data_IF_272803258248
#
_entry.id   IF_272803258248
#
_cell.length_a   1.000
_cell.length_b   1.000
_cell.length_c   1.000
_cell.angle_alpha   90.00
_cell.angle_beta   90.00
_cell.angle_gamma   90.00
#
_symmetry.space_group_name_H-M   'P 1'
#
loop_
_entity.id
_entity.type
_entity.pdbx_description
1 polymer ?
#
# COMPACT_ATOMS: atom_id res chain seq x y z
N UNK A 1 3.78 -12.85 5.91
CA UNK A 1 5.68 -13.52 5.00
C UNK A 1 4.95 -13.99 3.76
N UNK A 2 5.45 -14.29 2.84
CA UNK A 2 5.26 -14.99 1.59
C UNK A 2 5.89 -16.59 2.33
N UNK A 3 4.99 -17.57 2.61
CA UNK A 3 5.78 -18.60 2.92
C UNK A 3 6.21 -19.77 2.23
N UNK A 4 5.93 -19.50 0.60
CA UNK A 4 6.32 -20.30 -0.16
C UNK A 4 6.16 -19.86 -1.23
N UNK A 5 7.06 -20.59 -2.38
CA UNK A 5 6.76 -20.19 -3.87
C UNK A 5 6.83 -21.80 -4.66
N UNK A 6 5.87 -22.04 -6.02
CA UNK A 6 6.05 -23.42 -6.25
C UNK A 6 5.95 -23.08 -7.76
N UNK A 7 6.90 -24.07 -8.68
CA UNK A 7 6.62 -23.89 -10.29
C UNK A 7 5.76 -24.95 -10.22
N UNK A 8 5.06 -24.92 -11.41
CA UNK A 8 4.28 -25.97 -12.00
C UNK A 8 4.46 -26.52 -13.13
N UNK A 9 4.32 -27.44 -13.70
CA UNK A 9 4.40 -27.56 -15.40
C UNK A 9 3.91 -28.62 -15.90
N UNK A 10 4.20 -28.83 -17.31
CA UNK A 10 3.20 -29.45 -17.74
C UNK A 10 1.48 -29.95 -17.46
N UNK A 11 1.22 -31.27 -17.58
CA UNK A 11 -0.11 -31.88 -16.98
C UNK A 11 -0.14 -31.22 -15.47
N UNK A 12 0.55 -30.78 -14.77
CA UNK A 12 0.38 -30.30 -13.30
C UNK A 12 -0.07 -28.91 -13.54
N UNK A 13 0.15 -27.71 -14.72
CA UNK A 13 -0.49 -26.52 -14.86
C UNK A 13 -2.35 -26.67 -15.45
N UNK A 14 -2.70 -26.53 -14.19
CA UNK A 14 -4.28 -26.20 -13.97
C UNK A 14 -4.99 -24.75 -14.67
N UNK A 15 -4.11 -24.01 -14.16
CA UNK A 15 -4.38 -22.39 -14.70
C UNK A 15 -2.67 -21.80 -15.24
N UNK A 16 -2.52 -21.34 -16.58
CA UNK A 16 -1.55 -20.65 -17.15
C UNK A 16 -1.20 -19.30 -16.57
N UNK A 17 0.24 -18.95 -16.31
CA UNK A 17 1.07 -18.10 -15.51
C UNK A 17 0.99 -17.52 -14.10
N UNK A 18 1.13 -16.35 -13.74
CA UNK A 18 1.16 -16.47 -12.23
C UNK A 18 0.12 -16.44 -11.54
N UNK A 19 0.30 -17.02 -10.33
CA UNK A 19 -1.14 -16.87 -9.58
C UNK A 19 -0.38 -16.93 -7.74
N UNK A 20 -1.15 -16.15 -6.93
CA UNK A 20 -0.98 -15.73 -5.78
C UNK A 20 -2.13 -16.37 -5.17
N UNK A 21 -2.27 -17.56 -4.08
CA UNK A 21 -2.37 -17.92 -2.98
C UNK A 21 -2.76 -17.41 -1.38
N UNK A 22 -3.69 -16.29 -0.70
CA UNK A 22 -3.40 -15.57 0.33
C UNK A 22 -4.41 -16.66 0.90
N UNK A 23 -3.77 -17.60 2.20
CA UNK A 23 -4.89 -18.52 3.23
C UNK A 23 -4.96 -17.36 4.26
N UNK A 24 -5.70 -17.78 4.81
CA UNK A 24 -6.27 -17.62 6.24
C UNK A 24 -6.50 -18.62 7.00
N UNK A 25 -6.94 -18.64 8.12
CA UNK A 25 -7.15 -19.97 9.33
C UNK A 25 -8.90 -20.53 8.40
N UNK A 26 -9.47 -19.64 7.56
CA UNK A 26 -11.01 -19.85 7.52
C UNK A 26 -11.33 -20.04 5.77
N UNK A 27 -10.25 -19.16 5.38
CA UNK A 27 -10.61 -19.27 3.89
C UNK A 27 -8.91 -19.14 3.30
N UNK A 28 -9.38 -19.69 1.52
CA UNK A 28 -7.78 -19.20 0.89
C UNK A 28 -8.46 -18.14 0.01
N UNK A 29 -8.18 -17.16 -0.44
CA UNK A 29 -8.30 -16.44 -2.04
C UNK A 29 -7.26 -16.59 -2.63
N UNK A 30 -7.65 -16.58 -3.99
CA UNK A 30 -6.69 -17.28 -4.99
C UNK A 30 -6.81 -16.26 -6.20
N UNK A 31 -5.76 -15.65 -6.36
CA UNK A 31 -5.26 -14.44 -7.56
C UNK A 31 -4.70 -14.55 -8.84
N UNK A 32 -5.16 -14.35 -9.81
CA UNK A 32 -4.73 -15.19 -10.81
C UNK A 32 -3.45 -13.77 -11.65
N UNK A 33 -2.94 -14.18 -13.17
CA UNK A 33 -2.74 -12.85 -14.01
C UNK A 33 -3.76 -12.77 -14.62
N UNK A 34 -5.06 -13.83 -15.11
CA UNK A 34 -6.15 -13.85 -15.37
C UNK A 34 -6.94 -12.28 -15.07
N UNK A 35 -6.69 -12.23 -13.44
CA UNK A 35 -7.58 -10.70 -12.86
C UNK A 35 -7.19 -10.02 -13.09
N UNK A 36 -5.93 -9.73 -13.29
CA UNK A 36 -5.25 -8.47 -13.81
C UNK A 36 -5.37 -7.82 -14.72
N UNK A 37 -5.59 -6.65 -15.41
CA UNK A 37 -5.59 -5.84 -16.65
C UNK A 37 -4.15 -6.26 -16.88
N UNK A 38 -4.26 -6.13 -18.43
CA UNK A 38 -3.13 -7.05 -19.34
C UNK A 38 -2.12 -6.52 -19.14
N UNK A 39 -0.56 -7.06 -19.12
CA UNK A 39 0.90 -6.62 -18.70
C UNK A 39 1.25 -5.66 -19.76
N UNK A 40 1.27 -4.44 -19.54
CA UNK A 40 2.93 -3.86 -18.83
C UNK A 40 2.78 -2.68 -18.17
N UNK A 41 2.01 -1.62 -18.13
CA UNK A 41 2.15 -0.44 -17.55
C UNK A 41 0.55 -0.04 -17.14
N UNK A 42 -0.11 -0.87 -16.26
CA UNK A 42 -1.01 -0.17 -15.81
C UNK A 42 -0.83 1.28 -15.20
N UNK A 43 -1.67 2.30 -15.32
CA UNK A 43 -1.36 3.27 -14.83
C UNK A 43 -1.05 3.88 -13.52
N UNK A 44 0.15 4.38 -13.56
CA UNK A 44 0.57 5.41 -12.15
C UNK A 44 0.19 6.57 -12.07
N UNK A 45 0.38 6.98 -10.58
CA UNK A 45 0.05 8.09 -10.24
C UNK A 45 0.20 9.12 -10.63
N UNK A 46 -0.21 10.21 -11.22
CA UNK A 46 0.92 11.30 -12.17
C UNK A 46 1.48 12.24 -10.88
N UNK A 47 0.76 12.76 -10.18
CA UNK A 47 0.63 13.14 -8.88
C UNK A 47 -0.31 13.23 -7.38
N UNK A 48 -0.24 13.57 -6.30
CA UNK A 48 -0.56 13.48 -5.13
C UNK A 48 -2.07 13.93 -5.22
N UNK A 49 -2.31 15.23 -6.30
CA UNK A 49 -3.28 15.79 -6.13
C UNK A 49 -4.48 14.87 -6.60
N UNK A 50 -4.46 13.76 -7.22
CA UNK A 50 -5.13 12.73 -7.93
C UNK A 50 -5.36 11.32 -7.11
N UNK A 51 -4.99 11.80 -5.88
CA UNK A 51 -4.95 10.00 -4.45
C UNK A 51 -6.50 11.06 -4.66
N UNK A 52 -7.31 9.07 -4.25
CA UNK A 52 -8.21 9.40 -4.42
C UNK A 52 -9.24 8.87 -2.63
N UNK A 53 -10.13 8.79 -2.30
CA UNK A 53 -10.21 8.78 -0.85
C UNK A 53 -9.83 7.41 -0.32
N UNK A 54 -9.72 6.08 -0.72
CA UNK A 54 -9.07 4.87 -0.24
C UNK A 54 -7.65 4.54 -1.37
N UNK A 55 -7.54 4.04 -0.11
CA UNK A 55 -5.52 3.44 -0.23
C UNK A 55 -5.64 1.70 -0.31
N UNK A 56 -5.59 1.02 -1.03
CA UNK A 56 -5.34 -0.28 -1.04
C UNK A 56 -4.08 -0.77 -0.77
N UNK A 57 -3.98 -1.88 0.40
CA UNK A 57 -2.77 -2.87 0.74
C UNK A 57 -2.77 -3.89 -0.03
N UNK A 58 -2.16 -4.28 -0.75
CA UNK A 58 -2.88 -6.08 -1.47
C UNK A 58 -1.59 -6.87 -0.36
N UNK A 59 -1.97 -7.90 -0.24
CA UNK A 59 -1.50 -9.38 0.31
C UNK A 59 0.46 -9.07 0.05
N UNK A 60 1.22 -9.60 0.47
CA UNK A 60 2.63 -10.00 0.12
C UNK A 60 2.55 -10.89 -0.97
N UNK A 61 1.87 -12.05 -0.98
CA UNK A 61 1.93 -12.95 -1.88
C UNK A 61 1.82 -12.15 -3.06
N UNK A 62 0.60 -11.53 -3.14
CA UNK A 62 0.38 -10.74 -4.51
C UNK A 62 1.40 -10.00 -5.19
N UNK A 63 1.79 -8.85 -4.04
CA UNK A 63 2.98 -8.24 -4.61
C UNK A 63 4.15 -9.51 -5.23
N UNK A 64 4.64 -10.09 -4.65
CA UNK A 64 5.46 -11.33 -5.11
C UNK A 64 5.31 -11.61 -6.37
N UNK A 65 3.97 -12.28 -6.69
CA UNK A 65 3.58 -12.69 -7.85
C UNK A 65 3.71 -11.91 -9.09
N UNK A 66 3.47 -10.09 -8.52
CA UNK A 66 3.43 -9.34 -9.63
C UNK A 66 2.08 -9.12 -9.96
N UNK A 67 1.47 -9.46 -9.40
CA UNK A 67 -0.35 -9.63 -9.85
C UNK A 67 -1.24 -8.29 -9.04
N UNK A 68 -0.17 -6.83 -8.74
CA UNK A 68 -0.67 -5.39 -8.72
C UNK A 68 -1.95 -5.15 -9.51
N UNK A 69 -1.68 -5.56 -10.86
CA UNK A 69 -2.50 -5.13 -11.79
C UNK A 69 -4.34 -5.77 -11.65
N UNK A 70 -4.01 -6.81 -10.61
CA UNK A 70 -5.37 -7.30 -10.54
C UNK A 70 -6.25 -6.46 -9.40
N UNK A 71 -5.28 -5.83 -8.72
CA UNK A 71 -6.04 -5.01 -7.36
C UNK A 71 -5.79 -3.59 -8.12
N UNK A 72 -5.62 -3.55 -9.04
CA UNK A 72 -6.15 -2.08 -10.17
C UNK A 72 -7.50 -2.42 -10.46
N UNK A 73 -7.40 -3.87 -11.38
CA UNK A 73 -8.74 -3.76 -11.46
C UNK A 73 -9.86 -4.09 -10.99
N UNK A 74 -9.25 -5.15 -9.87
CA UNK A 74 -10.89 -5.03 -8.75
C UNK A 74 -11.38 -4.02 -8.17
N UNK A 75 -10.74 -3.21 -8.28
CA UNK A 75 -10.93 -1.45 -7.38
C UNK A 75 -11.00 -0.46 -8.50
N UNK A 76 -10.91 -0.61 -9.68
CA UNK A 76 -10.91 0.78 -10.65
C UNK A 76 -9.54 1.66 -10.22
N UNK A 77 -8.72 0.86 -10.44
CA UNK A 77 -7.97 1.96 -9.35
C UNK A 77 -6.64 2.51 -9.99
N UNK A 78 -5.54 3.11 -9.39
CA UNK A 78 -4.54 3.29 -9.87
C UNK A 78 -3.32 3.07 -8.99
N UNK A 79 -2.05 2.25 -9.87
CA UNK A 79 -1.17 2.41 -8.31
C UNK A 79 -0.33 4.05 -7.94
N UNK A 80 -0.14 3.77 -7.42
CA UNK A 80 1.12 4.79 -6.51
C UNK A 80 2.32 5.23 -7.46
N UNK A 81 3.26 4.33 -7.79
CA UNK A 81 4.25 4.30 -8.53
C UNK A 81 4.63 2.87 -8.66
N UNK A 82 5.12 2.65 -10.03
CA UNK A 82 5.51 1.11 -10.69
C UNK A 82 5.90 0.09 -9.87
N UNK A 83 5.72 -1.27 -9.15
CA UNK A 83 5.90 -1.65 -8.01
C UNK A 83 5.93 -1.73 -6.97
N UNK A 84 5.42 -0.54 -6.28
CA UNK A 84 5.30 -0.63 -5.08
C UNK A 84 3.91 -1.08 -3.78
N UNK A 85 3.14 -1.81 -5.19
CA UNK A 85 1.85 -2.83 -4.89
C UNK A 85 0.93 -1.56 -4.15
N UNK A 86 0.86 -0.55 -4.04
CA UNK A 86 0.07 0.24 -3.49
C UNK A 86 -1.22 1.00 -4.23
N UNK A 87 -2.37 1.26 -4.63
CA UNK A 87 -3.21 1.53 -5.36
C UNK A 87 -4.37 2.33 -4.79
N UNK A 88 -4.54 3.37 -5.35
CA UNK A 88 -5.54 4.16 -5.20
C UNK A 88 -6.72 3.91 -5.60
N UNK A 89 -7.94 4.46 -4.95
CA UNK A 89 -9.26 4.42 -5.89
C UNK A 89 -10.36 5.52 -5.08
N UNK A 90 -11.08 6.02 -6.07
CA UNK A 90 -12.60 6.59 -5.47
C UNK A 90 -13.16 5.84 -4.85
N UNK A 91 -13.63 4.46 -5.63
CA UNK A 91 -14.25 3.36 -4.48
C UNK A 91 -14.00 1.99 -3.64
N UNK A 92 -14.89 2.48 -2.55
CA UNK A 92 -15.25 1.74 -1.44
C UNK A 92 -15.52 0.50 -1.56
N UNK A 93 -14.61 -0.96 -1.74
CA UNK A 93 -14.55 -2.24 -1.84
C UNK A 93 -13.71 -3.10 -1.10
N UNK A 94 -14.58 -3.95 -0.62
CA UNK A 94 -13.68 -5.10 0.28
C UNK A 94 -13.03 -6.23 -0.27
N UNK A 95 -11.80 -6.64 -0.57
CA UNK A 95 -10.99 -7.60 -0.96
C UNK A 95 -10.20 -8.19 0.22
N UNK A 96 -10.82 -9.80 0.49
CA UNK A 96 -10.32 -10.87 1.20
C UNK A 96 -8.72 -10.62 1.14
N UNK A 97 -7.94 -10.37 0.35
CA UNK A 97 -6.68 -10.27 -0.36
C UNK A 97 -5.74 -8.97 -0.03
N UNK A 98 -6.27 -7.79 0.48
CA UNK A 98 -6.02 -6.38 0.27
C UNK A 98 -6.64 -5.92 1.58
N UNK A 99 -5.83 -5.31 2.35
CA UNK A 99 -6.87 -3.97 2.97
C UNK A 99 -6.84 -2.94 3.00
N UNK A 100 -8.36 -2.35 3.01
CA UNK A 100 -8.83 -1.08 2.61
C UNK A 100 -8.02 -0.08 3.78
N UNK A 101 -7.70 0.96 3.11
CA UNK A 101 -7.55 2.36 4.63
C UNK A 101 -7.82 3.52 3.82
N UNK A 102 -8.33 4.32 4.79
CA UNK A 102 -9.11 5.87 4.02
C UNK A 102 -8.07 6.51 4.18
N UNK A 103 -7.60 7.82 3.21
CA UNK A 103 -7.01 8.52 2.87
C UNK A 103 -7.11 9.80 3.70
N UNK A 104 -6.56 9.84 4.77
CA UNK A 104 -6.53 11.18 5.66
C UNK A 104 -6.11 12.54 4.79
N UNK A 105 -4.93 12.33 4.45
CA UNK A 105 -3.96 13.92 3.78
C UNK A 105 -3.26 12.70 3.18
N UNK A 106 -3.13 13.47 1.86
CA UNK A 106 -1.31 12.83 0.87
C UNK A 106 -0.74 14.50 0.35
N UNK A 107 0.54 14.40 0.97
CA UNK A 107 1.71 15.48 1.06
C UNK A 107 3.02 14.64 0.46
N UNK A 108 3.77 15.52 -0.36
CA UNK A 108 5.13 15.85 -0.05
C UNK A 108 5.85 15.68 0.99
N UNK A 109 6.59 14.36 0.62
CA UNK A 109 7.34 14.26 1.85
C UNK A 109 8.31 15.24 2.65
N UNK A 110 8.04 15.98 4.05
CA UNK A 110 8.33 17.18 3.93
C UNK A 110 8.59 16.78 5.84
N UNK A 111 9.83 16.43 6.30
CA UNK A 111 9.62 16.35 8.41
C UNK A 111 8.98 17.85 8.91
N UNK A 112 9.06 18.65 8.20
CA UNK A 112 8.65 19.98 8.62
C UNK A 112 7.40 20.00 8.76
N UNK A 113 6.72 19.59 7.42
CA UNK A 113 5.26 19.40 7.28
C UNK A 113 4.76 18.65 8.00
N UNK A 114 4.96 17.18 7.89
CA UNK A 114 4.41 16.55 8.56
C UNK A 114 4.68 16.52 10.10
N UNK A 115 5.71 16.90 10.65
CA UNK A 115 6.16 17.46 11.95
C UNK A 115 4.62 18.27 12.64
N UNK A 116 4.68 19.26 11.67
CA UNK A 116 3.44 20.49 12.07
C UNK A 116 1.87 19.61 12.09
N UNK A 117 1.42 18.71 10.88
CA UNK A 117 0.26 18.10 10.60
C UNK A 117 0.06 16.92 11.35
N UNK A 118 1.14 16.27 12.39
CA UNK A 118 0.80 15.77 13.48
C UNK A 118 0.77 16.34 14.65
N UNK A 119 1.31 17.12 14.87
CA UNK A 119 1.28 18.02 16.21
C UNK A 119 -0.11 18.73 16.28
N UNK A 120 -0.41 19.51 14.97
CA UNK A 120 -1.92 20.40 15.02
C UNK A 120 -2.92 19.33 15.32
N UNK A 121 -2.93 18.09 15.05
CA UNK A 121 -3.82 16.89 15.33
C UNK A 121 -3.67 16.50 16.26
N UNK A 122 -2.66 16.56 17.25
CA UNK A 122 -2.45 15.87 18.57
C UNK A 122 -2.20 14.46 18.99
N UNK A 123 -1.24 14.23 17.38
CA UNK A 123 -0.50 12.86 17.31
C UNK A 123 0.72 12.78 17.81
N UNK A 124 0.83 11.98 18.73
CA UNK A 124 2.48 11.75 19.39
C UNK A 124 2.75 10.05 19.49
N UNK A 125 2.33 9.71 18.39
CA UNK A 125 3.37 8.39 18.05
C UNK A 125 2.66 7.95 16.30
N UNK A 126 3.51 7.22 15.77
CA UNK A 126 3.63 7.09 14.17
C UNK A 126 3.90 5.71 14.00
N UNK A 127 3.03 4.76 12.75
CA UNK A 127 3.19 3.66 12.26
C UNK A 127 3.54 4.36 11.40
N UNK A 128 4.92 3.60 10.93
CA UNK A 128 5.59 3.79 9.35
C UNK A 128 5.76 3.18 8.73
N UNK A 129 5.02 2.41 7.14
CA UNK A 129 5.16 1.74 6.40
C UNK A 129 5.95 2.40 5.54
N UNK A 130 6.74 1.22 5.24
CA UNK A 130 7.50 2.19 3.68
C UNK A 130 7.79 0.99 2.63
N UNK A 131 7.71 1.68 1.21
CA UNK A 131 7.65 0.71 -0.18
C UNK A 131 8.43 2.27 -1.25
N UNK A 132 9.45 1.75 -1.88
CA UNK A 132 10.01 2.46 -2.49
C UNK A 132 10.66 3.99 -2.21
N UNK A 133 10.80 3.94 -0.98
CA UNK A 133 11.96 5.10 -0.48
C UNK A 133 12.56 4.35 0.25
N UNK A 134 13.97 4.87 0.68
CA UNK A 134 14.98 4.56 0.75
C UNK A 134 15.28 5.01 2.58
N UNK A 135 14.53 6.27 2.80
CA UNK A 135 14.68 6.49 4.41
C UNK A 135 14.79 5.39 5.25
N UNK A 136 14.94 5.81 6.15
CA UNK A 136 15.36 5.38 7.72
C UNK A 136 14.21 5.54 8.79
N UNK A 137 12.87 4.96 9.03
CA UNK A 137 12.07 5.05 9.58
C UNK A 137 11.88 5.69 10.78
N UNK A 138 12.75 4.98 11.68
CA UNK A 138 13.62 5.17 13.46
C UNK A 138 14.15 6.35 13.30
N UNK A 139 15.00 7.26 12.34
CA UNK A 139 15.28 8.51 12.04
C UNK A 139 14.18 9.54 11.92
N UNK A 140 13.21 8.77 10.92
CA UNK A 140 11.94 9.93 10.94
C UNK A 140 11.64 9.87 11.86
N UNK A 141 10.92 9.31 12.62
CA UNK A 141 10.53 9.33 13.79
C UNK A 141 11.13 9.68 14.93
N UNK A 142 11.76 9.87 15.22
CA UNK A 142 13.21 10.71 15.95
C UNK A 142 12.97 12.16 15.74
N UNK A 143 12.99 12.65 14.15
CA UNK A 143 12.71 13.80 14.20
C UNK A 143 11.53 14.43 13.78
N UNK A 144 10.67 13.47 13.88
CA UNK A 144 9.07 14.24 14.04
C UNK A 144 9.03 14.26 15.53
N UNK A 145 9.51 13.56 16.08
CA UNK A 145 9.60 14.03 17.80
C UNK A 145 8.30 12.89 18.25
N UNK A 146 8.41 12.08 17.16
CA UNK A 146 6.95 10.76 18.18
C UNK A 146 7.56 9.27 18.25
N UNK A 147 8.16 9.81 19.04
CA UNK A 147 8.74 8.67 19.80
C UNK A 147 8.06 8.04 21.00
N UNK A 148 6.35 8.39 20.93
CA UNK A 148 5.98 7.33 21.88
C UNK A 148 6.07 7.99 23.79
N UNK A 149 6.92 8.86 23.61
CA UNK A 149 7.38 9.58 24.99
C UNK A 149 6.20 10.65 25.31
N UNK A 150 4.86 10.54 24.21
CA UNK A 150 4.35 12.11 24.41
C UNK A 150 3.04 11.78 25.54
N UNK A 151 2.61 13.33 25.34
CA UNK A 151 1.50 13.40 27.28
C UNK A 151 0.04 12.29 26.66
N UNK A 152 0.08 10.97 25.96
CA UNK A 152 -0.76 10.32 25.78
C UNK A 152 -1.90 10.61 24.55
N UNK A 153 -1.78 11.33 23.28
CA UNK A 153 -1.77 11.53 22.07
C UNK A 153 -1.94 10.07 21.37
N UNK A 154 -3.15 10.65 20.46
CA UNK A 154 -3.44 9.83 19.17
C UNK A 154 -2.25 8.99 18.41
N UNK A 155 -2.19 7.96 17.81
CA UNK A 155 -1.38 7.39 16.85
C UNK A 155 -1.96 7.49 15.57
N UNK A 156 -0.73 8.00 14.36
CA UNK A 156 -1.13 7.78 13.09
C UNK A 156 -0.45 7.24 12.39
N UNK A 157 -0.78 6.83 11.22
CA UNK A 157 -0.27 5.97 9.64
C UNK A 157 0.26 6.67 8.75
N UNK A 158 1.29 6.16 9.05
CA UNK A 158 2.30 7.02 7.74
C UNK A 158 2.39 5.97 6.63
N UNK A 159 1.90 5.84 5.36
CA UNK A 159 2.44 5.33 4.31
C UNK A 159 3.66 6.21 3.10
N UNK A 160 4.51 5.50 3.42
CA UNK A 160 5.63 6.47 3.09
C UNK A 160 6.15 5.83 1.61
N UNK A 161 5.99 6.56 0.70
CA UNK A 161 6.10 6.24 -1.00
C UNK A 161 6.39 7.00 -1.98
N UNK A 162 6.11 6.57 -2.93
CA UNK A 162 6.47 7.62 -4.47
C UNK A 162 5.41 7.81 -5.44
N UNK A 163 4.80 8.77 -5.37
CA UNK A 163 4.35 9.75 -6.59
C UNK A 163 4.58 10.25 -7.39
N UNK A 164 4.20 9.91 -9.15
CA UNK A 164 4.78 11.15 -10.41
C UNK A 164 6.38 11.30 -9.34
N UNK A 165 7.31 10.63 -9.28
CA UNK A 165 9.18 10.22 -9.00
C UNK A 165 8.86 11.39 -7.87
N UNK A 166 8.37 11.86 -7.07
CA UNK A 166 8.74 12.78 -5.41
C UNK A 166 7.77 11.63 -4.78
N UNK A 167 8.69 11.81 -3.34
CA UNK A 167 8.66 11.21 -2.20
C UNK A 167 7.41 11.70 -1.54
N UNK A 168 6.21 11.17 -1.44
CA UNK A 168 5.27 11.48 -0.57
C UNK A 168 4.75 10.45 1.08
N UNK A 169 4.29 11.17 1.72
CA UNK A 169 3.82 11.08 2.90
C UNK A 169 1.97 10.97 2.49
N UNK A 170 1.79 9.73 2.85
CA UNK A 170 -0.03 9.10 2.99
C UNK A 170 -0.16 9.15 4.62
N UNK A 171 -1.16 10.22 5.16
CA UNK A 171 -1.69 9.87 6.44
C UNK A 171 -3.20 9.08 6.35
N UNK A 172 -3.36 7.90 6.49
CA UNK A 172 -4.33 6.56 6.66
C UNK A 172 -4.86 6.25 7.79
N UNK A 173 -6.12 5.88 7.89
CA UNK A 173 -6.79 5.34 8.72
C UNK A 173 -7.11 3.80 8.29
N UNK A 174 -7.25 2.61 9.05
CA UNK A 174 -7.79 1.53 9.15
C UNK A 174 -9.64 1.66 8.62
N UNK A 175 -10.14 1.30 7.52
CA UNK A 175 -11.31 0.76 7.47
C UNK A 175 -12.52 0.23 8.03
#
# INVERSE_FOLDING_TARGET
>A
EVLECAVWWGPLVSTAGRTAAVCTDTSTSVVTEQDAVDGAQHPVLGSVAEMGEWLYEPDRAVIRAGLTGALVSAVDGTELAGGVGYVTSGLARDLPWARRLRVVEAMPLSTKRLARWLRDRGHDRVTIKKRGVTLDADLLRRQLKMTGRGKGGSEAILVLTRVGGAQVAVVVTPA
#
